data_IF_122959570925
#
_entry.id   IF_122959570925
#
_cell.length_a   1.000
_cell.length_b   1.000
_cell.length_c   1.000
_cell.angle_alpha   90.00
_cell.angle_beta   90.00
_cell.angle_gamma   90.00
#
_symmetry.space_group_name_H-M   'P 1'
#
loop_
_entity.id
_entity.type
_entity.pdbx_description
1 polymer ?
#
# COMPACT_ATOMS: atom_id res chain seq x y z
N UNK A 1 5.90 -30.23 -4.87
CA UNK A 1 6.61 -29.10 -4.46
C UNK A 1 5.17 -28.35 -4.33
N UNK A 2 5.10 -27.64 -3.20
CA UNK A 2 4.14 -26.56 -2.32
C UNK A 2 3.18 -26.12 -2.77
N UNK A 3 2.04 -26.96 -3.57
CA UNK A 3 1.00 -26.00 -4.06
C UNK A 3 0.60 -25.04 -3.51
N UNK A 4 0.12 -24.86 -1.95
CA UNK A 4 -0.19 -23.94 -1.16
C UNK A 4 0.70 -22.60 -1.45
N UNK A 5 1.89 -22.41 -1.27
CA UNK A 5 2.55 -21.10 -1.13
C UNK A 5 2.68 -20.83 -2.62
N UNK A 6 2.31 -21.30 -4.00
CA UNK A 6 2.13 -20.86 -5.17
C UNK A 6 0.83 -20.22 -5.17
N UNK A 7 -0.13 -20.68 -4.61
CA UNK A 7 -1.52 -20.93 -4.69
C UNK A 7 -1.66 -19.19 -3.90
N UNK A 8 -1.12 -18.62 -3.13
CA UNK A 8 -1.16 -17.74 -1.99
C UNK A 8 -0.20 -16.56 -2.39
N UNK A 9 0.63 -16.75 -3.33
CA UNK A 9 1.47 -15.95 -4.24
C UNK A 9 1.00 -15.12 -4.97
N UNK A 10 -0.02 -16.28 -5.65
CA UNK A 10 -1.07 -15.78 -6.98
C UNK A 10 -1.81 -14.92 -6.34
N UNK A 11 -2.57 -15.08 -5.12
CA UNK A 11 -3.39 -14.83 -4.81
C UNK A 11 -3.13 -13.30 -4.60
N UNK A 12 -1.74 -12.90 -3.95
CA UNK A 12 -1.08 -11.27 -3.58
C UNK A 12 -1.42 -10.53 -5.12
N UNK A 13 -0.48 -11.48 -6.32
CA UNK A 13 -0.45 -10.89 -7.58
C UNK A 13 -1.69 -10.34 -8.27
N UNK A 14 -2.99 -11.34 -7.68
CA UNK A 14 -3.72 -10.97 -8.55
C UNK A 14 -4.27 -10.09 -8.01
N UNK A 15 -4.14 -9.58 -6.57
CA UNK A 15 -5.15 -8.37 -5.47
C UNK A 15 -4.33 -7.23 -5.80
N UNK A 16 -3.19 -6.82 -6.61
CA UNK A 16 -2.16 -6.04 -6.70
C UNK A 16 -1.71 -5.45 -5.43
N UNK A 17 -1.73 -6.76 -4.37
CA UNK A 17 -1.27 -6.54 -3.26
C UNK A 17 -0.15 -5.54 -2.75
N UNK A 18 -0.33 -4.87 -1.90
CA UNK A 18 0.65 -3.60 -2.06
C UNK A 18 0.88 -3.61 -0.13
N UNK A 19 1.61 -3.67 0.04
CA UNK A 19 2.19 -3.92 1.63
C UNK A 19 2.92 -5.34 2.16
N UNK A 20 2.81 -5.58 3.51
CA UNK A 20 3.89 -6.59 3.82
C UNK A 20 3.46 -7.78 4.46
N UNK A 21 3.60 -8.73 4.30
CA UNK A 21 4.07 -10.04 4.81
C UNK A 21 5.02 -10.50 5.95
N UNK A 22 4.52 -11.39 6.59
CA UNK A 22 5.20 -12.07 7.99
C UNK A 22 5.62 -13.31 7.43
N UNK A 23 6.61 -13.31 7.81
CA UNK A 23 7.65 -14.87 8.12
C UNK A 23 8.04 -15.10 9.15
N UNK A 24 6.93 -16.63 9.35
CA UNK A 24 6.79 -17.00 10.80
C UNK A 24 7.63 -18.40 10.87
N UNK A 25 8.56 -18.90 11.60
CA UNK A 25 9.08 -20.22 11.85
C UNK A 25 8.10 -20.52 13.28
N UNK A 26 7.65 -21.45 12.82
CA UNK A 26 6.73 -22.26 14.21
C UNK A 26 6.68 -24.21 14.06
N UNK A 27 6.91 -24.69 14.71
CA UNK A 27 7.09 -26.60 14.50
C UNK A 27 8.02 -26.82 13.24
N UNK A 28 8.59 -26.11 13.54
CA UNK A 28 9.97 -27.34 12.30
C UNK A 28 9.34 -26.75 10.70
N UNK A 29 8.53 -25.47 10.95
CA UNK A 29 7.73 -24.88 9.32
C UNK A 29 7.57 -23.83 8.99
N UNK A 30 7.86 -22.87 7.89
CA UNK A 30 7.80 -21.59 7.72
C UNK A 30 6.59 -21.26 6.74
N UNK A 31 6.41 -20.24 7.72
CA UNK A 31 4.66 -20.01 7.32
C UNK A 31 4.66 -18.62 6.86
N UNK A 32 4.02 -18.07 5.69
CA UNK A 32 3.76 -16.52 5.39
C UNK A 32 2.50 -16.00 5.70
N UNK A 33 2.47 -14.90 5.83
CA UNK A 33 1.36 -14.45 6.28
C UNK A 33 1.05 -13.39 5.83
N UNK A 34 -0.08 -12.56 5.55
CA UNK A 34 -0.34 -11.06 5.39
C UNK A 34 -0.30 -10.40 6.52
N UNK A 35 0.69 -9.12 6.89
CA UNK A 35 0.56 -8.27 8.41
C UNK A 35 0.21 -7.13 7.98
N UNK A 36 0.03 -6.28 6.87
CA UNK A 36 -0.48 -5.43 6.68
C UNK A 36 -0.67 -4.73 5.45
N UNK A 37 -2.20 -4.14 4.43
CA UNK A 37 -2.17 -3.87 3.50
C UNK A 37 -2.44 -2.41 3.36
N UNK A 38 -1.19 -1.78 2.52
CA UNK A 38 -1.41 -0.27 2.57
C UNK A 38 -2.07 0.09 1.09
N UNK A 39 -2.85 0.78 1.31
CA UNK A 39 -3.88 1.49 0.71
C UNK A 39 -3.26 2.74 -0.38
N UNK A 40 -3.36 2.10 -1.57
CA UNK A 40 -2.22 3.44 -2.55
C UNK A 40 -3.47 4.28 -2.57
N UNK A 41 -3.00 5.93 -2.31
CA UNK A 41 -3.96 6.55 -2.85
C UNK A 41 -4.01 6.77 -4.03
N UNK A 42 -4.97 6.30 -4.80
CA UNK A 42 -5.02 7.03 -6.07
C UNK A 42 -4.59 8.35 -6.30
N UNK A 43 -3.47 8.71 -7.54
CA UNK A 43 -2.79 9.63 -7.61
C UNK A 43 -4.19 10.61 -8.59
N UNK A 44 -5.07 9.73 -8.96
CA UNK A 44 -6.23 10.49 -9.50
C UNK A 44 -7.25 11.78 -8.59
N UNK A 45 -6.79 11.32 -7.14
CA UNK A 45 -7.29 11.98 -6.39
C UNK A 45 -5.75 13.27 -5.54
N UNK A 46 -5.85 13.03 -5.89
CA UNK A 46 -4.31 14.18 -5.16
C UNK A 46 -3.87 15.70 -5.84
N UNK A 47 -5.29 15.90 -6.76
CA UNK A 47 -5.09 16.95 -7.70
C UNK A 47 -5.89 18.08 -6.86
N UNK A 48 -6.72 17.87 -5.90
CA UNK A 48 -7.73 18.30 -5.06
C UNK A 48 -7.02 19.22 -3.78
N UNK A 49 -5.76 18.57 -3.82
CA UNK A 49 -5.15 19.45 -1.92
C UNK A 49 -4.24 20.43 -2.17
N UNK A 50 -5.21 21.59 -2.43
CA UNK A 50 -4.89 22.71 -1.48
C UNK A 50 -3.39 24.08 -1.66
N UNK A 51 -4.21 24.49 -2.74
CA UNK A 51 -3.26 25.63 -3.11
C UNK A 51 -3.93 26.95 -2.06
N UNK A 52 -3.60 26.69 -0.99
CA UNK A 52 -3.74 28.37 -0.18
C UNK A 52 -2.29 29.36 -1.18
N UNK A 53 -2.36 29.37 -1.93
CA UNK A 53 -1.72 30.77 -2.04
C UNK A 53 -2.19 31.78 -1.68
N UNK A 54 -1.79 32.04 -0.58
CA UNK A 54 -2.83 33.35 -0.06
C UNK A 54 -2.41 34.96 -1.08
N UNK A 55 -3.66 35.30 -1.33
CA UNK A 55 -3.33 37.03 -1.65
C UNK A 55 -2.92 37.81 -1.44
N UNK A 56 -1.79 37.86 -0.58
CA UNK A 56 -0.97 38.92 -0.19
C UNK A 56 -1.03 40.43 -0.96
N UNK A 57 -2.15 40.77 -0.41
CA UNK A 57 -3.34 41.78 -0.72
C UNK A 57 -2.52 43.50 -1.21
N UNK A 58 -2.90 43.94 -2.13
CA UNK A 58 -2.87 45.52 -2.79
C UNK A 58 -2.09 46.16 -1.55
N UNK A 59 -0.70 46.58 -1.68
CA UNK A 59 -0.98 47.92 -1.10
C UNK A 59 -0.67 48.84 -2.19
N UNK A 60 -1.67 49.52 -2.12
CA UNK A 60 -1.22 50.90 -2.39
C UNK A 60 -0.94 51.71 -2.13
N UNK A 61 -0.08 52.47 -2.35
CA UNK A 61 0.68 53.80 -2.38
C UNK A 61 1.44 54.76 -3.41
#
# INVERSE_FOLDING_TARGET
MDNTLNEFLRELERSSFYGSVELKYENGRITLARKAETIKLDNSRQNHCRNNRGTNGDYSK
#
